data_IF_811477684118
#
_entry.id   IF_811477684118
#
_cell.length_a   1.000
_cell.length_b   1.000
_cell.length_c   1.000
_cell.angle_alpha   90.00
_cell.angle_beta   90.00
_cell.angle_gamma   90.00
#
_symmetry.space_group_name_H-M   'P 1'
#
loop_
_entity.id
_entity.type
_entity.pdbx_description
1 polymer ?
#
# COMPACT_ATOMS: atom_id res chain seq x y z
N UNK A 1 -46.83 -18.40 -13.61
CA UNK A 1 -45.74 -17.11 -14.18
C UNK A 1 -44.68 -17.50 -13.31
N UNK A 2 -43.25 -18.23 -13.98
CA UNK A 2 -42.15 -18.47 -13.36
C UNK A 2 -41.77 -17.37 -12.14
N UNK A 3 -40.72 -17.42 -10.83
CA UNK A 3 -40.46 -16.78 -10.05
C UNK A 3 -38.39 -16.74 -10.46
N UNK A 4 -38.72 -15.76 -11.67
CA UNK A 4 -37.08 -15.42 -11.69
C UNK A 4 -37.39 -13.82 -11.64
N UNK A 5 -36.12 -13.33 -10.70
CA UNK A 5 -34.86 -13.15 -11.02
C UNK A 5 -33.95 -12.63 -9.36
N UNK A 6 -32.89 -13.51 -9.56
CA UNK A 6 -31.73 -13.51 -8.67
C UNK A 6 -31.35 -12.12 -8.70
N UNK A 7 -30.91 -10.98 -8.04
CA UNK A 7 -30.53 -9.91 -7.92
C UNK A 7 -29.19 -10.10 -6.83
N UNK A 8 -28.16 -10.96 -7.01
CA UNK A 8 -26.68 -10.42 -6.05
C UNK A 8 -26.21 -9.55 -6.71
N UNK A 9 -27.14 -7.93 -5.57
CA UNK A 9 -25.83 -6.80 -5.29
C UNK A 9 -24.99 -6.89 -4.72
N UNK A 10 -23.83 -7.71 -4.63
CA UNK A 10 -22.49 -7.92 -3.89
C UNK A 10 -22.13 -6.58 -4.55
N UNK A 11 -22.50 -5.15 -4.24
CA UNK A 11 -22.01 -3.83 -4.62
C UNK A 11 -20.07 -3.86 -4.50
N UNK A 12 -19.74 -3.80 -5.76
CA UNK A 12 -18.35 -4.29 -5.57
C UNK A 12 -17.46 -2.84 -5.27
N UNK A 13 -18.76 -1.41 -4.47
CA UNK A 13 -17.94 -0.73 -3.96
C UNK A 13 -18.18 -0.79 -2.33
N UNK A 14 -17.18 -0.64 -1.34
CA UNK A 14 -16.71 -0.95 -0.34
C UNK A 14 -18.08 -0.18 0.45
N UNK A 15 -18.61 -0.21 1.47
CA UNK A 15 -19.63 0.63 2.14
C UNK A 15 -19.12 1.41 2.66
N UNK A 16 -19.52 2.71 2.58
CA UNK A 16 -19.13 4.18 2.64
C UNK A 16 -19.56 4.26 4.27
N UNK A 17 -20.33 3.41 4.99
CA UNK A 17 -20.38 3.86 6.25
C UNK A 17 -19.42 2.47 7.21
N UNK A 18 -18.79 1.38 6.68
CA UNK A 18 -17.81 0.96 7.12
C UNK A 18 -16.70 1.55 7.41
N UNK A 19 -16.34 1.67 5.82
CA UNK A 19 -15.02 2.85 6.14
C UNK A 19 -15.12 4.43 7.04
N UNK A 20 -15.96 4.97 6.88
CA UNK A 20 -16.05 6.08 8.48
C UNK A 20 -16.27 5.44 9.54
N UNK A 21 -16.53 4.25 10.38
CA UNK A 21 -16.02 3.98 11.25
C UNK A 21 -15.36 3.08 11.39
N UNK A 22 -14.44 2.26 10.51
CA UNK A 22 -13.14 1.52 10.09
C UNK A 22 -12.10 2.17 11.27
N UNK A 23 -11.29 1.60 12.41
CA UNK A 23 -10.41 2.04 13.36
C UNK A 23 -9.19 1.45 12.38
N UNK A 24 -8.15 2.53 12.46
CA UNK A 24 -6.89 2.61 11.84
C UNK A 24 -5.88 1.93 13.22
N UNK A 25 -6.78 1.63 14.35
CA UNK A 25 -5.95 0.35 14.71
C UNK A 25 -5.66 -0.94 14.44
N UNK A 26 -6.78 -1.33 13.79
CA UNK A 26 -6.80 -2.58 13.28
C UNK A 26 -5.61 -3.16 12.77
N UNK A 27 -5.21 -1.89 11.98
CA UNK A 27 -4.33 -2.25 10.41
C UNK A 27 -3.37 -2.90 11.44
N UNK A 28 -2.76 -3.83 10.14
CA UNK A 28 -1.48 -3.93 10.28
C UNK A 28 -0.42 -3.62 10.26
N UNK A 29 0.42 -3.33 11.41
CA UNK A 29 1.85 -2.82 11.20
C UNK A 29 3.09 -3.14 9.59
N UNK A 30 2.55 -2.56 9.05
CA UNK A 30 3.48 -2.97 7.36
C UNK A 30 4.61 -1.87 7.58
N UNK A 31 5.86 -2.31 8.32
CA UNK A 31 7.03 -1.98 7.40
C UNK A 31 7.20 -2.13 6.08
N UNK A 32 7.38 -1.10 5.31
CA UNK A 32 7.10 -0.96 3.90
C UNK A 32 8.76 -0.66 3.74
N UNK A 33 9.53 -1.91 3.46
CA UNK A 33 10.93 -1.97 3.13
C UNK A 33 11.37 -1.26 1.48
N UNK A 34 11.73 0.32 1.85
CA UNK A 34 12.01 1.21 0.44
C UNK A 34 12.81 0.82 -0.32
N UNK A 35 12.83 -0.55 -1.33
CA UNK A 35 13.99 -1.64 -1.58
C UNK A 35 14.66 -0.18 -2.72
N UNK A 36 14.36 1.27 -2.89
CA UNK A 36 15.71 2.53 -3.63
C UNK A 36 16.37 3.42 -2.81
N UNK A 37 16.32 2.89 -1.25
CA UNK A 37 16.68 4.19 -0.34
C UNK A 37 17.64 5.03 -1.09
N UNK A 38 17.92 6.61 -1.55
CA UNK A 38 18.66 7.17 -1.85
C UNK A 38 20.14 6.48 -1.22
N UNK A 39 21.31 7.04 -1.86
CA UNK A 39 22.34 6.69 -1.84
C UNK A 39 22.52 7.62 -0.25
N UNK A 40 23.47 7.72 0.77
CA UNK A 40 24.01 8.55 1.58
C UNK A 40 24.92 9.20 1.11
N UNK A 41 25.09 9.83 1.97
CA UNK A 41 26.42 11.05 1.65
C UNK A 41 28.03 10.49 1.45
N UNK A 42 27.92 9.75 2.61
CA UNK A 42 28.93 9.10 2.98
C UNK A 42 29.21 7.66 1.60
N UNK A 43 27.89 7.46 1.09
CA UNK A 43 28.21 6.05 0.46
C UNK A 43 28.34 6.78 -1.16
N UNK A 44 28.23 8.06 -0.97
CA UNK A 44 28.30 8.91 -2.76
C UNK A 44 30.00 9.12 -2.43
N UNK A 45 30.89 9.93 -1.03
CA UNK A 45 31.90 10.06 -1.65
C UNK A 45 33.03 8.71 -1.38
N UNK A 46 32.44 7.76 -0.69
CA UNK A 46 33.27 6.92 -1.16
C UNK A 46 33.02 6.10 -2.70
N UNK A 47 31.97 6.09 -3.47
CA UNK A 47 32.15 6.24 -4.88
C UNK A 47 32.67 6.96 -5.98
N UNK A 48 32.67 8.51 -5.37
CA UNK A 48 33.52 9.40 -5.73
C UNK A 48 35.18 8.92 -6.15
N UNK A 49 35.06 8.89 -4.62
CA UNK A 49 36.83 8.19 -4.14
C UNK A 49 36.99 7.40 -5.13
N UNK A 50 36.27 6.56 -5.25
CA UNK A 50 36.68 4.92 -5.71
C UNK A 50 36.64 4.73 -7.17
N UNK A 51 35.90 5.51 -7.88
CA UNK A 51 35.96 6.12 -9.07
C UNK A 51 37.05 6.89 -9.75
N UNK A 52 37.61 7.76 -8.85
CA UNK A 52 38.68 8.65 -9.19
C UNK A 52 40.35 7.57 -9.60
N UNK A 53 40.33 6.61 -9.16
CA UNK A 53 41.29 5.20 -9.36
C UNK A 53 41.23 4.38 -10.51
#
# INVERSE_FOLDING_TARGET
MPPSTSSATMSDKPDMAEIEKFDKSKWKKTEMEWKNPLPSKEMIDQEEQAGEL
#
